data_IF_667159120448
#
_entry.id   IF_667159120448
#
_cell.length_a   1.000
_cell.length_b   1.000
_cell.length_c   1.000
_cell.angle_alpha   90.00
_cell.angle_beta   90.00
_cell.angle_gamma   90.00
#
_symmetry.space_group_name_H-M   'P 1'
#
loop_
_entity.id
_entity.type
_entity.pdbx_description
1 polymer ?
#
# COMPACT_ATOMS: atom_id res chain seq x y z
N UNK A 1 17.67 10.61 -21.99
CA UNK A 1 17.85 9.75 -20.92
C UNK A 1 16.79 10.00 -19.34
N UNK A 2 16.51 11.04 -19.25
CA UNK A 2 16.06 11.52 -17.73
C UNK A 2 13.81 11.02 -18.47
N UNK A 3 13.69 11.50 -19.64
CA UNK A 3 12.30 11.45 -19.89
C UNK A 3 11.86 10.16 -19.65
N UNK A 4 12.72 8.85 -20.28
CA UNK A 4 12.03 7.55 -20.35
C UNK A 4 11.95 7.22 -18.44
N UNK A 5 12.64 7.34 -17.92
CA UNK A 5 12.38 7.35 -16.31
C UNK A 5 11.69 7.73 -15.63
N UNK A 6 11.10 9.15 -15.83
CA UNK A 6 9.54 9.85 -16.03
C UNK A 6 8.68 8.68 -15.98
N UNK A 7 8.72 8.54 -17.15
CA UNK A 7 7.44 7.53 -18.22
C UNK A 7 7.31 6.06 -17.15
N UNK A 8 8.14 5.92 -16.61
CA UNK A 8 8.47 4.50 -15.57
C UNK A 8 8.36 4.45 -14.11
N UNK A 9 8.26 5.34 -13.67
CA UNK A 9 8.19 5.33 -12.00
C UNK A 9 9.55 5.19 -11.81
N UNK A 10 10.59 6.01 -12.94
CA UNK A 10 12.23 5.63 -12.74
C UNK A 10 13.13 4.59 -12.84
N UNK A 11 12.46 3.72 -13.42
CA UNK A 11 13.05 2.92 -14.18
C UNK A 11 13.33 2.75 -15.71
N UNK A 12 14.04 2.12 -16.25
CA UNK A 12 14.94 1.97 -17.69
C UNK A 12 13.79 0.55 -18.30
N UNK A 13 14.20 0.48 -19.37
CA UNK A 13 13.63 -0.83 -20.10
C UNK A 13 14.21 -1.97 -20.24
N UNK A 14 15.36 -1.53 -19.69
CA UNK A 14 16.13 -3.30 -19.27
C UNK A 14 16.07 -3.61 -17.88
N UNK A 15 15.73 -2.44 -16.72
CA UNK A 15 15.17 -2.86 -16.04
C UNK A 15 14.00 -4.13 -15.91
N UNK A 16 13.15 -3.08 -16.80
CA UNK A 16 11.49 -3.74 -16.71
C UNK A 16 11.94 -5.14 -17.16
N UNK A 17 12.26 -5.47 -18.12
CA UNK A 17 12.83 -6.49 -18.90
C UNK A 17 13.45 -7.83 -18.35
N UNK A 18 13.95 -7.44 -17.40
CA UNK A 18 15.05 -8.29 -16.27
C UNK A 18 14.06 -8.77 -15.61
N UNK A 19 13.37 -7.86 -14.58
CA UNK A 19 12.06 -7.92 -13.46
C UNK A 19 11.02 -9.02 -14.40
N UNK A 20 10.44 -8.84 -15.88
CA UNK A 20 10.39 -9.58 -16.10
C UNK A 20 9.94 -10.90 -16.24
N UNK A 21 11.03 -11.18 -16.58
CA UNK A 21 11.88 -12.28 -16.86
C UNK A 21 12.08 -13.32 -16.04
N UNK A 22 12.57 -12.51 -14.60
CA UNK A 22 13.02 -13.40 -13.30
C UNK A 22 11.78 -13.45 -12.76
N UNK A 23 10.85 -12.85 -12.78
CA UNK A 23 9.53 -13.08 -12.44
C UNK A 23 8.69 -14.21 -13.06
N UNK A 24 8.71 -14.10 -14.37
CA UNK A 24 8.26 -15.72 -15.02
C UNK A 24 8.46 -16.72 -14.76
N UNK A 25 9.82 -16.71 -14.82
CA UNK A 25 10.35 -17.88 -14.35
C UNK A 25 10.25 -18.48 -12.93
N UNK A 26 10.37 -17.36 -12.05
CA UNK A 26 9.73 -17.97 -10.65
C UNK A 26 8.18 -17.68 -10.90
N UNK A 27 7.32 -17.63 -11.21
CA UNK A 27 5.77 -17.46 -11.31
C UNK A 27 5.57 -19.12 -12.22
N UNK A 28 6.39 -19.47 -12.68
CA UNK A 28 5.62 -20.74 -14.43
C UNK A 28 4.96 -21.62 -13.26
N UNK A 29 5.34 -22.03 -12.45
CA UNK A 29 4.48 -23.23 -11.91
C UNK A 29 3.30 -22.69 -10.86
N UNK A 30 2.73 -21.47 -11.09
CA UNK A 30 1.72 -20.99 -10.51
C UNK A 30 0.70 -20.05 -11.35
N UNK A 31 0.10 -20.62 -12.90
CA UNK A 31 -0.21 -20.26 -13.93
C UNK A 31 -1.50 -18.90 -13.37
N UNK A 32 -2.11 -19.08 -12.15
CA UNK A 32 -3.17 -18.70 -11.73
C UNK A 32 -2.67 -16.42 -11.59
N UNK A 33 -1.60 -17.10 -10.92
CA UNK A 33 -0.58 -15.66 -10.55
C UNK A 33 0.12 -15.07 -11.40
N UNK A 34 0.69 -15.90 -12.11
CA UNK A 34 1.50 -15.81 -13.70
C UNK A 34 0.52 -14.95 -14.37
N UNK A 35 -0.74 -14.95 -14.56
CA UNK A 35 -1.54 -14.67 -15.87
C UNK A 35 -1.75 -13.51 -15.13
N UNK A 36 -1.72 -12.32 -13.75
CA UNK A 36 -2.46 -11.73 -13.38
C UNK A 36 -1.06 -10.61 -13.81
N UNK A 37 0.22 -10.85 -13.38
CA UNK A 37 1.17 -10.43 -13.29
C UNK A 37 1.50 -9.74 -14.82
N UNK A 38 1.38 -11.14 -15.76
CA UNK A 38 1.61 -10.97 -17.29
C UNK A 38 0.64 -9.60 -17.45
N UNK A 39 -0.75 -9.61 -17.36
CA UNK A 39 -2.10 -9.00 -17.58
C UNK A 39 -1.47 -7.87 -17.09
N UNK A 40 -0.59 -7.83 -15.88
CA UNK A 40 0.37 -6.16 -15.48
C UNK A 40 0.90 -5.59 -16.43
N UNK A 41 2.10 -6.42 -16.15
CA UNK A 41 3.25 -6.24 -16.85
C UNK A 41 3.49 -5.43 -18.51
N UNK A 42 2.10 -6.18 -19.15
CA UNK A 42 1.92 -6.04 -20.90
C UNK A 42 0.93 -5.42 -20.92
N UNK A 43 -0.06 -4.94 -19.92
CA UNK A 43 -0.87 -4.11 -19.76
C UNK A 43 -0.79 -2.37 -20.81
N UNK A 44 -1.59 -2.36 -21.87
CA UNK A 44 -1.78 -1.13 -22.66
C UNK A 44 -1.91 0.11 -21.65
N UNK A 45 -2.10 0.02 -20.93
CA UNK A 45 -2.13 0.94 -19.42
C UNK A 45 -1.16 1.00 -18.89
N UNK A 46 -0.64 2.67 -19.02
CA UNK A 46 1.04 2.75 -18.62
C UNK A 46 0.84 2.96 -17.14
N UNK A 47 -0.32 3.06 -16.34
CA UNK A 47 -0.10 3.22 -15.22
C UNK A 47 0.01 1.93 -14.47
N UNK A 48 -0.82 0.82 -15.19
CA UNK A 48 -1.17 -0.18 -14.85
C UNK A 48 0.33 -1.17 -14.69
N UNK A 49 0.90 -1.10 -15.85
CA UNK A 49 2.51 -1.35 -16.17
C UNK A 49 3.41 -0.65 -15.46
N UNK A 50 3.53 0.22 -14.43
CA UNK A 50 4.10 1.48 -13.60
C UNK A 50 3.86 0.55 -12.09
N UNK A 51 2.67 0.45 -12.29
CA UNK A 51 2.73 -0.08 -10.93
C UNK A 51 2.63 -1.22 -10.69
N UNK A 52 2.86 -2.59 -11.60
CA UNK A 52 3.22 -3.78 -11.36
C UNK A 52 4.47 -4.05 -11.63
N UNK A 53 5.44 -3.00 -12.20
CA UNK A 53 7.18 -2.79 -12.58
C UNK A 53 7.27 -3.02 -11.14
N UNK A 54 6.81 -1.92 -10.21
CA UNK A 54 7.08 -1.56 -8.67
C UNK A 54 6.80 -2.44 -7.96
N UNK A 55 5.45 -3.19 -8.06
CA UNK A 55 5.39 -4.58 -7.53
C UNK A 55 6.54 -5.80 -7.96
N UNK A 56 7.18 -6.00 -9.29
CA UNK A 56 8.10 -6.55 -9.72
C UNK A 56 9.11 -6.67 -9.20
N UNK A 57 9.80 -5.14 -9.21
CA UNK A 57 10.50 -4.86 -8.56
C UNK A 57 11.48 -5.22 -7.49
N UNK A 58 10.43 -5.03 -6.39
CA UNK A 58 10.16 -5.39 -4.68
C UNK A 58 10.27 -6.67 -4.71
N UNK A 59 9.60 -7.80 -5.28
CA UNK A 59 9.57 -8.91 -5.77
C UNK A 59 11.19 -9.24 -5.84
N UNK A 60 11.65 -9.12 -6.36
CA UNK A 60 13.08 -9.37 -7.36
C UNK A 60 13.83 -8.75 -5.82
N UNK A 61 13.74 -7.82 -5.06
CA UNK A 61 14.40 -7.77 -3.78
C UNK A 61 14.44 -8.29 -2.44
N UNK A 62 13.27 -9.37 -2.39
CA UNK A 62 12.69 -10.09 -1.37
C UNK A 62 12.31 -11.38 -2.03
N UNK A 63 12.72 -12.19 -2.74
CA UNK A 63 12.13 -13.44 -3.27
C UNK A 63 11.80 -14.47 -2.08
N UNK A 64 12.23 -14.45 -0.97
CA UNK A 64 12.22 -15.67 -0.21
C UNK A 64 10.87 -15.23 0.03
N UNK A 65 10.19 -13.95 0.88
CA UNK A 65 8.91 -13.22 1.26
C UNK A 65 7.73 -13.36 -0.02
N UNK A 66 8.03 -12.89 -1.35
CA UNK A 66 7.33 -13.22 -2.42
C UNK A 66 7.40 -14.17 -3.08
N UNK A 67 7.81 -15.07 -2.66
CA UNK A 67 7.85 -16.76 -3.50
C UNK A 67 6.52 -16.84 -3.57
N UNK A 68 6.52 -18.32 -4.71
CA UNK A 68 4.95 -18.25 -5.28
C UNK A 68 3.84 -19.03 -4.49
N UNK A 69 4.94 -19.84 -3.46
CA UNK A 69 4.54 -20.23 -1.91
C UNK A 69 3.82 -19.66 -1.00
N UNK A 70 4.16 -18.69 -0.72
CA UNK A 70 3.99 -17.90 0.00
C UNK A 70 2.45 -16.68 0.15
N UNK A 71 2.48 -16.66 -1.67
CA UNK A 71 0.83 -15.94 -2.03
C UNK A 71 0.06 -16.88 -2.19
N UNK A 72 -1.23 -16.36 -1.81
CA UNK A 72 -2.61 -16.92 -2.01
C UNK A 72 -2.86 -16.21 -3.26
N UNK A 73 -2.79 -15.01 -3.32
CA UNK A 73 -3.62 -13.79 -4.61
C UNK A 73 -3.00 -13.26 -5.12
N UNK A 74 -3.20 -12.65 -6.09
CA UNK A 74 -2.83 -11.25 -6.70
C UNK A 74 -3.85 -10.54 -7.30
N UNK A 75 -3.79 -9.42 -6.92
CA UNK A 75 -5.39 -8.58 -7.59
C UNK A 75 -4.08 -7.92 -8.48
N UNK A 76 -4.87 -7.33 -9.68
CA UNK A 76 -3.92 -6.60 -10.34
C UNK A 76 -4.58 -5.75 -10.72
N UNK A 77 -6.49 -5.51 -10.79
CA UNK A 77 -7.22 -4.64 -11.18
C UNK A 77 -6.64 -3.09 -10.89
N UNK A 78 -6.67 -1.98 -12.03
CA UNK A 78 -6.61 -1.31 -11.92
C UNK A 78 -8.02 -0.54 -12.55
N UNK A 79 -8.73 0.43 -12.42
CA UNK A 79 -9.72 0.68 -13.03
C UNK A 79 -9.76 2.45 -13.86
N UNK A 80 -8.74 2.77 -13.74
CA UNK A 80 -8.67 4.09 -14.20
C UNK A 80 -6.87 4.46 -14.47
N UNK A 81 -6.38 5.82 -15.00
CA UNK A 81 -5.36 6.22 -15.24
C UNK A 81 -4.23 6.37 -14.36
N UNK A 82 -3.04 6.83 -15.09
CA UNK A 82 -1.78 7.39 -14.19
C UNK A 82 -2.04 8.21 -13.10
N UNK A 83 -2.03 7.61 -11.85
CA UNK A 83 -2.21 8.82 -10.43
C UNK A 83 -3.68 9.00 -10.41
N UNK A 84 -4.64 8.26 -10.50
CA UNK A 84 -5.98 8.35 -10.50
C UNK A 84 -6.25 6.94 -9.26
N UNK A 85 -7.24 7.35 -8.48
CA UNK A 85 -7.35 6.84 -6.70
C UNK A 85 -9.14 5.71 -7.32
N UNK A 86 -8.46 4.59 -7.52
CA UNK A 86 -9.78 3.60 -7.31
C UNK A 86 -10.70 3.15 -6.17
N UNK A 87 -11.62 3.05 -6.50
CA UNK A 87 -12.79 2.95 -5.31
C UNK A 87 -12.97 1.47 -5.09
N UNK A 88 -12.81 0.50 -6.14
CA UNK A 88 -12.82 -1.04 -5.65
C UNK A 88 -11.85 -2.11 -6.21
N UNK A 89 -10.11 -1.10 -5.60
CA UNK A 89 -8.91 -2.06 -6.23
C UNK A 89 -8.98 -3.22 -4.75
N UNK A 90 -8.84 -4.08 -4.80
CA UNK A 90 -8.23 -5.02 -3.59
C UNK A 90 -6.68 -5.17 -3.24
N UNK A 91 -6.47 -5.22 -2.20
CA UNK A 91 -4.93 -5.08 -2.71
C UNK A 91 -4.15 -6.44 -3.08
N UNK A 92 -2.71 -5.67 -3.48
CA UNK A 92 -2.27 -6.58 -4.50
C UNK A 92 -1.36 -7.47 -4.91
N UNK A 93 -1.53 -7.88 -3.46
CA UNK A 93 -0.85 -9.27 -2.89
C UNK A 93 -1.60 -9.49 -1.66
N UNK A 94 -2.19 -10.79 -1.44
CA UNK A 94 -2.47 -11.50 0.14
C UNK A 94 -1.69 -12.51 -0.16
N UNK A 95 -1.27 -12.61 1.02
CA UNK A 95 -0.33 -14.17 1.85
C UNK A 95 -1.27 -15.16 2.24
N UNK A 96 -0.14 -16.45 2.77
CA UNK A 96 -1.06 -16.94 2.97
C UNK A 96 -1.20 -17.76 4.96
N UNK A 97 -1.43 -16.58 5.35
CA UNK A 97 -1.36 -16.01 6.71
C UNK A 97 -0.03 -15.98 7.93
N UNK A 98 0.74 -16.60 7.58
CA UNK A 98 1.56 -16.92 8.71
C UNK A 98 3.01 -15.24 8.93
N UNK A 99 3.25 -15.13 7.77
CA UNK A 99 4.10 -14.06 8.11
C UNK A 99 3.23 -12.55 7.57
N UNK A 100 2.79 -11.66 8.86
CA UNK A 100 3.14 -10.24 8.59
C UNK A 100 4.16 -9.50 7.29
N UNK A 101 2.97 -8.33 6.56
CA UNK A 101 1.88 -8.28 6.83
C UNK A 101 0.82 -9.10 6.23
N UNK A 102 -0.35 -9.30 6.51
CA UNK A 102 -1.16 -10.19 5.69
C UNK A 102 -1.21 -10.25 4.39
N UNK A 103 -1.88 -8.44 4.54
CA UNK A 103 -1.77 -7.78 2.58
C UNK A 103 -1.22 -6.95 2.47
N UNK A 104 -0.30 -6.92 1.10
CA UNK A 104 -0.23 -5.84 0.03
C UNK A 104 -0.70 -4.49 -0.72
N UNK A 105 -0.73 -3.53 -0.50
CA UNK A 105 -0.44 -2.65 -2.08
C UNK A 105 0.62 -1.85 -2.22
N UNK A 106 0.73 -2.20 -3.57
CA UNK A 106 1.62 -1.09 -4.05
C UNK A 106 1.16 0.50 -4.80
N UNK A 107 1.64 1.20 -4.04
CA UNK A 107 1.36 2.73 -4.63
C UNK A 107 2.44 3.45 -4.93
N UNK A 108 2.51 3.68 -6.46
CA UNK A 108 3.70 4.60 -7.27
C UNK A 108 2.95 5.74 -7.24
N UNK A 109 2.09 6.72 -6.43
CA UNK A 109 1.94 7.72 -6.32
C UNK A 109 2.90 8.95 -6.39
N UNK A 110 3.13 10.09 -6.90
CA UNK A 110 3.89 11.07 -6.86
C UNK A 110 3.76 11.81 -5.18
N UNK A 111 4.47 12.38 -4.97
CA UNK A 111 4.28 13.85 -3.88
C UNK A 111 2.91 14.74 -3.72
N UNK A 112 2.77 14.93 -4.84
CA UNK A 112 1.44 15.85 -4.94
C UNK A 112 -0.33 14.88 -4.93
N UNK A 113 0.22 13.75 -5.33
CA UNK A 113 -0.90 13.28 -5.59
C UNK A 113 -1.54 12.34 -4.15
N UNK A 114 0.16 12.08 -3.09
CA UNK A 114 -0.42 11.92 -1.71
C UNK A 114 -0.72 13.06 -0.94
N UNK A 115 -0.07 14.28 -1.06
CA UNK A 115 -0.74 14.98 -0.41
C UNK A 115 -2.06 15.79 -0.51
N UNK A 116 -3.32 14.97 -1.57
CA UNK A 116 -4.70 15.00 -1.77
C UNK A 116 -5.43 14.07 -0.87
N UNK A 117 -5.01 12.94 -0.50
CA UNK A 117 -5.42 11.43 -0.23
C UNK A 117 -6.62 11.61 0.87
N UNK A 118 -6.29 12.93 1.94
CA UNK A 118 -7.13 13.06 3.02
C UNK A 118 -8.59 13.82 2.62
N UNK A 119 -8.25 14.34 1.45
CA UNK A 119 -9.73 14.82 0.75
C UNK A 119 -10.21 14.19 -0.35
N UNK A 120 -9.64 13.24 -0.60
CA UNK A 120 -10.24 11.70 -1.68
C UNK A 120 -11.12 11.23 -1.43
N UNK A 121 -12.29 11.42 -1.74
CA UNK A 121 -13.40 10.39 -1.10
C UNK A 121 -12.83 8.83 -2.03
N UNK A 122 -12.70 8.52 -3.14
CA UNK A 122 -12.14 7.44 -3.63
C UNK A 122 -10.91 6.69 -2.74
N UNK A 123 -10.60 7.24 -2.44
CA UNK A 123 -9.00 6.87 -1.76
C UNK A 123 -9.77 6.37 0.33
N UNK A 124 -10.40 7.73 0.62
CA UNK A 124 -10.86 7.50 1.93
C UNK A 124 -11.89 6.20 1.79
N UNK A 125 -12.86 5.40 0.97
CA UNK A 125 -13.10 4.39 1.07
C UNK A 125 -12.67 3.50 0.68
N UNK A 126 -11.41 3.30 -0.12
CA UNK A 126 -10.62 2.28 -0.41
C UNK A 126 -9.90 2.18 0.54
N UNK A 127 -9.33 2.94 1.32
CA UNK A 127 -8.39 2.72 2.90
C UNK A 127 -9.22 2.47 3.98
N UNK A 128 -11.10 2.39 3.67
CA UNK A 128 -11.69 1.94 4.77
C UNK A 128 -12.27 0.84 4.54
N UNK A 129 -12.13 -0.38 3.11
CA UNK A 129 -12.61 -1.17 2.83
C UNK A 129 -11.44 -2.30 3.15
N UNK A 130 -10.16 -1.52 3.07
CA UNK A 130 -8.86 -2.45 3.95
C UNK A 130 -8.91 -2.50 5.13
N UNK A 131 -9.54 -1.39 5.38
CA UNK A 131 -9.60 -2.11 7.26
C UNK A 131 -10.51 -2.88 7.68
N UNK A 132 -11.08 -2.65 6.92
CA UNK A 132 -12.59 -4.16 7.10
C UNK A 132 -12.38 -5.61 6.51
N UNK A 133 -11.22 -5.39 5.87
CA UNK A 133 -11.14 -6.63 4.86
C UNK A 133 -10.87 -8.00 5.74
N UNK A 134 -11.29 -9.28 5.44
CA UNK A 134 -11.69 -10.46 6.48
C UNK A 134 -9.82 -10.67 6.97
N UNK A 135 -9.38 -10.90 7.98
CA UNK A 135 -8.43 -11.62 8.54
C UNK A 135 -7.86 -10.24 8.70
N UNK A 136 -7.67 -9.00 8.64
CA UNK A 136 -7.10 -7.70 9.05
C UNK A 136 -7.55 -7.25 10.70
N UNK A 137 -6.62 -7.76 11.71
CA UNK A 137 -7.43 -7.19 13.19
C UNK A 137 -5.93 -6.19 13.38
N UNK A 138 -5.25 -5.93 12.99
CA UNK A 138 -4.04 -5.27 13.43
C UNK A 138 -3.35 -4.27 11.96
N UNK A 139 -3.77 -2.88 12.22
CA UNK A 139 -2.97 -2.09 10.94
C UNK A 139 -1.49 -2.84 10.55
N UNK A 140 -0.75 -3.77 10.91
CA UNK A 140 0.48 -4.06 10.30
C UNK A 140 0.18 -5.50 10.05
N UNK A 141 -1.24 -5.66 9.88
CA UNK A 141 -1.31 -6.82 9.08
C UNK A 141 -1.96 -6.62 7.54
N UNK A 142 -1.69 -5.30 7.22
CA UNK A 142 -1.57 -4.43 5.47
C UNK A 142 0.13 -3.42 5.78
N UNK A 143 0.46 -3.74 4.44
CA UNK A 143 1.16 -2.68 4.33
C UNK A 143 1.07 -1.84 2.91
N UNK A 144 1.22 -0.61 2.84
CA UNK A 144 1.61 0.18 1.63
C UNK A 144 3.15 0.33 1.54
N UNK A 145 3.49 -0.19 0.43
CA UNK A 145 4.63 -0.02 -0.29
C UNK A 145 4.54 0.96 -1.21
N UNK A 146 5.34 1.56 -0.88
CA UNK A 146 5.59 2.95 -1.67
C UNK A 146 6.45 2.82 -2.74
N UNK A 147 6.40 3.89 -3.87
CA UNK A 147 7.49 3.76 -4.76
C UNK A 147 8.53 4.52 -4.82
N UNK A 148 10.18 4.69 -3.70
CA UNK A 148 10.90 5.70 -2.96
C UNK A 148 11.19 6.82 -4.41
N UNK A 149 11.23 5.70 -5.44
CA UNK A 149 11.73 7.21 -6.54
C UNK A 149 10.63 8.25 -7.01
N UNK A 150 9.28 8.20 -6.49
CA UNK A 150 8.22 9.13 -6.49
C UNK A 150 7.74 10.09 -5.44
N UNK A 151 8.24 9.26 -4.23
CA UNK A 151 7.57 10.22 -2.79
C UNK A 151 8.47 9.50 -1.64
N UNK A 152 8.34 10.39 -0.50
CA UNK A 152 9.39 10.20 0.45
C UNK A 152 8.89 9.46 1.25
N UNK A 153 8.67 8.62 1.91
CA UNK A 153 7.98 7.87 3.03
C UNK A 153 7.51 8.97 4.22
N UNK A 154 8.40 9.84 4.27
CA UNK A 154 8.02 11.23 5.39
C UNK A 154 6.81 11.57 5.27
N UNK A 155 6.84 12.22 3.78
CA UNK A 155 5.64 13.04 3.09
C UNK A 155 4.52 12.01 3.07
N UNK A 156 4.59 11.17 2.82
CA UNK A 156 3.21 9.81 2.73
C UNK A 156 3.02 9.67 4.38
N UNK A 157 3.73 9.58 5.38
CA UNK A 157 3.25 9.60 6.38
C UNK A 157 2.69 11.00 7.11
N UNK A 158 2.55 11.44 6.36
CA UNK A 158 2.61 13.17 7.08
C UNK A 158 1.06 13.26 6.27
N UNK A 159 1.42 13.15 4.98
CA UNK A 159 -0.69 12.45 4.54
C UNK A 159 -1.57 11.46 5.02
N UNK A 160 -0.72 10.43 5.53
CA UNK A 160 -1.98 9.41 6.31
C UNK A 160 -2.28 10.34 7.57
N UNK A 161 -1.08 11.19 8.25
CA UNK A 161 -1.51 11.61 9.35
C UNK A 161 -2.87 12.63 9.46
N UNK A 162 -2.69 13.42 8.22
CA UNK A 162 -3.83 14.41 7.68
C UNK A 162 -5.20 13.60 7.63
N UNK A 163 -4.97 12.13 6.63
CA UNK A 163 -6.27 11.62 6.14
C UNK A 163 -6.68 11.15 7.69
N UNK A 164 -6.12 10.95 8.70
CA UNK A 164 -6.14 10.55 10.18
C UNK A 164 -7.40 11.69 10.82
N UNK A 165 -6.22 12.62 10.64
CA UNK A 165 -7.35 13.82 11.46
C UNK A 165 -8.17 14.37 10.43
N UNK A 166 -8.80 14.60 9.61
CA UNK A 166 -9.16 15.06 8.86
C UNK A 166 -10.43 13.95 8.73
N UNK A 167 -10.53 12.48 8.86
CA UNK A 167 -11.80 11.83 9.03
C UNK A 167 -11.34 10.87 10.21
N UNK A 168 -11.01 11.10 10.78
CA UNK A 168 -11.51 10.31 12.23
C UNK A 168 -12.24 9.73 12.64
N UNK A 169 -13.50 10.58 12.66
CA UNK A 169 -14.82 9.57 12.95
C UNK A 169 -14.74 7.66 12.30
N UNK A 170 -15.02 8.88 10.69
CA UNK A 170 -14.95 7.45 9.99
C UNK A 170 -14.18 6.21 9.84
N UNK A 171 -12.68 6.43 10.03
CA UNK A 171 -11.55 5.60 9.75
C UNK A 171 -11.69 4.86 11.22
N UNK A 172 -12.30 5.66 12.50
CA UNK A 172 -12.03 4.79 13.75
C UNK A 172 -13.62 3.91 13.92
N UNK A 173 -14.48 4.44 13.26
CA UNK A 173 -15.50 3.41 13.25
C UNK A 173 -15.77 2.43 12.67
N UNK A 174 -14.98 2.38 11.50
CA UNK A 174 -14.65 1.95 10.30
C UNK A 174 -13.95 -0.10 10.75
N UNK A 175 -13.59 0.43 11.90
CA UNK A 175 -12.73 -0.76 12.52
C UNK A 175 -12.18 -0.43 13.76
N UNK A 176 -12.99 -0.58 15.21
CA UNK A 176 -12.26 0.39 16.48
C UNK A 176 -11.07 -0.73 17.22
N UNK A 177 -11.45 -1.78 16.52
CA UNK A 177 -10.02 -3.11 17.30
C UNK A 177 -9.03 -2.81 16.61
N UNK A 178 -8.76 -2.03 15.59
CA UNK A 178 -7.33 -2.31 15.05
C UNK A 178 -6.73 -0.74 15.73
N UNK A 179 -7.13 -0.16 16.14
CA UNK A 179 -6.50 1.00 17.57
C UNK A 179 -6.04 0.23 18.59
N UNK A 180 -7.09 -0.42 19.13
CA UNK A 180 -6.31 -0.89 20.18
C UNK A 180 -5.51 -1.56 20.85
N UNK A 181 -4.41 -1.63 19.78
CA UNK A 181 -3.01 -1.65 20.07
C UNK A 181 -2.21 -1.13 20.56
N UNK A 182 -2.57 0.41 19.94
CA UNK A 182 -2.10 1.47 20.43
C UNK A 182 -2.50 2.16 21.58
N UNK A 183 -1.34 3.05 22.49
CA UNK A 183 -1.90 3.54 23.64
C UNK A 183 -1.80 5.18 23.34
N UNK A 184 -2.91 5.52 24.70
CA UNK A 184 -3.57 6.52 24.58
C UNK A 184 -2.15 7.88 24.85
N UNK A 185 -2.26 9.02 23.71
CA UNK A 185 -1.10 10.30 24.51
C UNK A 185 -0.51 10.34 26.00
N UNK A 186 -2.06 10.18 27.02
CA UNK A 186 -1.92 10.40 28.48
C UNK A 186 -1.43 9.47 29.10
N UNK A 187 -1.00 8.29 28.31
CA UNK A 187 -0.27 6.90 28.75
C UNK A 187 -1.33 5.84 30.06
N UNK A 188 -2.79 6.30 29.63
CA UNK A 188 -3.47 5.86 30.68
C UNK A 188 -4.27 4.42 30.30
N UNK A 189 -4.29 4.10 28.84
CA UNK A 189 -4.29 2.49 28.69
C UNK A 189 -4.22 2.63 26.83
N UNK A 190 -5.10 1.90 26.65
CA UNK A 190 -5.06 1.07 24.91
C UNK A 190 -6.10 2.56 24.49
N UNK A 191 -5.85 3.03 23.12
CA UNK A 191 -7.28 3.27 22.33
C UNK A 191 -8.30 2.90 21.69
N UNK A 192 -9.56 2.93 22.67
CA UNK A 192 -10.77 2.29 22.68
C UNK A 192 -11.61 2.62 22.58
N UNK A 193 -11.83 4.05 22.36
CA UNK A 193 -12.80 4.85 22.33
C UNK A 193 -12.77 6.24 20.97
N UNK A 194 -13.49 6.59 20.27
CA UNK A 194 -13.01 7.24 19.59
C UNK A 194 -12.67 8.78 19.99
N UNK A 195 -12.81 9.08 21.03
CA UNK A 195 -12.13 10.43 21.74
C UNK A 195 -10.75 10.27 22.01
N UNK A 196 -10.32 8.62 22.06
CA UNK A 196 -8.89 8.54 22.70
C UNK A 196 -8.17 8.56 21.18
N UNK A 197 -9.01 8.12 20.28
CA UNK A 197 -8.18 8.18 18.73
C UNK A 197 -8.25 9.79 18.64
N UNK A 198 -9.27 10.28 18.48
CA UNK A 198 -9.01 11.80 18.55
C UNK A 198 -8.12 12.86 18.96
N UNK A 199 -7.86 12.10 20.40
CA UNK A 199 -6.98 12.96 20.93
C UNK A 199 -5.36 12.61 20.79
N UNK A 200 -5.20 11.51 20.17
CA UNK A 200 -4.16 11.04 19.46
C UNK A 200 -4.12 11.95 18.41
N UNK A 201 -4.66 11.61 17.13
CA UNK A 201 -4.57 12.26 15.96
C UNK A 201 -4.79 13.96 16.26
N UNK A 202 -4.77 14.67 17.15
CA UNK A 202 -4.74 15.74 17.41
C UNK A 202 -3.63 16.22 18.04
N UNK A 203 -2.98 15.64 18.60
CA UNK A 203 -1.85 15.77 19.79
C UNK A 203 -0.51 16.17 18.91
N UNK A 204 0.46 16.88 19.99
CA UNK A 204 1.28 17.46 19.04
C UNK A 204 2.91 16.68 18.57
N UNK A 205 2.37 15.78 19.98
CA UNK A 205 3.69 14.47 19.72
C UNK A 205 3.62 13.33 18.32
N UNK A 206 1.99 13.63 18.38
CA UNK A 206 1.65 12.68 17.00
C UNK A 206 2.61 12.59 15.67
N UNK A 207 3.61 12.03 14.99
CA UNK A 207 4.04 12.23 13.95
C UNK A 207 4.83 11.18 13.71
N UNK A 208 5.25 11.46 12.03
CA UNK A 208 5.59 10.38 11.69
C UNK A 208 6.05 9.50 11.91
N UNK A 209 7.34 9.14 13.18
CA UNK A 209 7.57 8.79 13.52
C UNK A 209 6.86 7.44 14.48
N UNK A 210 5.34 8.01 14.93
CA UNK A 210 4.73 7.12 15.72
C UNK A 210 4.23 5.50 15.08
N UNK A 211 4.41 4.85 15.70
CA UNK A 211 3.88 3.13 15.31
C UNK A 211 2.56 2.99 14.92
N UNK A 212 2.04 3.57 14.34
CA UNK A 212 0.58 3.59 13.85
C UNK A 212 0.98 3.31 12.23
N UNK A 213 1.91 4.26 11.70
CA UNK A 213 2.94 4.63 10.48
C UNK A 213 3.41 3.55 9.97
N UNK A 214 3.77 2.19 10.45
CA UNK A 214 4.47 0.88 10.81
C UNK A 214 3.81 0.30 9.23
N UNK A 215 2.76 0.14 8.74
CA UNK A 215 2.74 -0.53 7.53
C UNK A 215 2.54 0.28 6.31
N UNK A 216 3.50 1.62 6.45
CA UNK A 216 3.62 2.28 5.04
C UNK A 216 5.22 2.05 5.16
N UNK A 217 6.08 1.53 3.62
CA UNK A 217 6.89 0.64 3.72
C UNK A 217 7.31 1.80 2.37
N UNK A 218 8.54 1.79 2.38
CA UNK A 218 9.23 2.42 0.61
C UNK A 218 10.30 1.07 0.37
N UNK A 219 9.80 1.28 -1.14
CA UNK A 219 10.69 0.75 -2.15
C UNK A 219 11.20 1.23 -3.17
#
# INVERSE_FOLDING_TARGET
KDAGRKIFGGRTIDEMLENYIEVAHTFRNRPDLWKKIEEGALSSNAAMREGTQHMLSTFKKNPKKYAPENIEHLDMKFEKGLDDICANCRYDVKFISESKPLYEEFKSYNSETWSKIANDKGFIQQFKSYLQTSGVKNIDDLAYVINSNKANINEVKQAFKELFKRNTDEIFKTNPNIWKQFDRVDGTGKINSLKNFKDLVEDISFDAKHPIFNFIKAE
#
